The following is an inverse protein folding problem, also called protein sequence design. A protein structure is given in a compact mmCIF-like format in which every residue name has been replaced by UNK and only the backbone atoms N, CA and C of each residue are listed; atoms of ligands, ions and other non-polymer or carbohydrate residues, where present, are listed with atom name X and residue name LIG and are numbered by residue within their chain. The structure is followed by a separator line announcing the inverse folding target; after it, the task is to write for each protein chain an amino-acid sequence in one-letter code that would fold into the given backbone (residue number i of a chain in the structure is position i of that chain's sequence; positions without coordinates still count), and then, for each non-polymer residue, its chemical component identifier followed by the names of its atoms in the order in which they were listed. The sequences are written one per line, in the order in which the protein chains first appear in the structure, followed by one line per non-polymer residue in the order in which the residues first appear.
data_IF_985728711510
#
_entry.id   IF_985728711510
#
_cell.length_a   1.000
_cell.length_b   1.000
_cell.length_c   1.000
_cell.angle_alpha   90.00
_cell.angle_beta   90.00
_cell.angle_gamma   90.00
#
_symmetry.space_group_name_H-M   'P 1'
#
loop_
_entity.id
_entity.type
_entity.pdbx_description
1 polymer ?
#
# COMPACT_ATOMS: atom_id res chain seq x y z
N UNK A 1 -20.12 -43.33 -55.25
CA UNK A 1 -18.64 -43.17 -54.41
C UNK A 1 -18.94 -41.83 -53.67
N UNK A 2 -19.79 -41.45 -52.44
CA UNK A 2 -20.06 -40.39 -52.13
C UNK A 2 -18.99 -39.64 -50.40
N UNK A 3 -17.71 -39.37 -50.70
CA UNK A 3 -16.95 -39.07 -49.75
C UNK A 3 -17.48 -37.87 -48.70
N UNK A 4 -17.89 -38.20 -47.56
CA UNK A 4 -18.07 -37.31 -46.52
C UNK A 4 -17.12 -37.13 -45.98
N UNK A 5 -17.66 -35.65 -45.73
CA UNK A 5 -16.19 -34.32 -45.23
C UNK A 5 -16.68 -34.45 -43.51
N UNK A 6 -16.36 -35.20 -42.94
CA UNK A 6 -16.72 -34.71 -41.46
C UNK A 6 -15.77 -33.40 -41.33
N UNK A 7 -16.55 -32.35 -40.82
CA UNK A 7 -16.27 -31.09 -40.25
C UNK A 7 -16.04 -31.47 -38.84
N UNK A 8 -15.29 -31.24 -38.37
CA UNK A 8 -14.94 -31.37 -36.70
C UNK A 8 -14.42 -29.80 -36.36
N UNK A 9 -15.82 -29.43 -35.69
CA UNK A 9 -15.73 -28.23 -35.19
C UNK A 9 -14.83 -28.26 -33.89
N UNK A 10 -14.09 -27.53 -33.77
CA UNK A 10 -12.90 -27.28 -33.05
C UNK A 10 -13.52 -26.64 -32.01
N UNK A 11 -14.10 -26.58 -31.07
CA UNK A 11 -14.80 -25.44 -30.23
C UNK A 11 -13.27 -24.91 -29.48
N UNK A 12 -12.70 -23.58 -29.64
CA UNK A 12 -11.50 -23.19 -29.20
C UNK A 12 -12.49 -22.42 -28.15
N UNK A 13 -12.45 -23.04 -26.90
CA UNK A 13 -12.76 -22.71 -25.62
C UNK A 13 -11.75 -21.50 -25.00
N UNK A 14 -11.77 -20.38 -25.44
CA UNK A 14 -11.06 -18.95 -25.42
C UNK A 14 -11.80 -18.86 -23.75
N UNK A 15 -11.12 -19.65 -22.86
CA UNK A 15 -11.72 -19.13 -21.24
C UNK A 15 -10.32 -17.44 -20.81
N UNK A 16 -11.57 -16.97 -21.08
CA UNK A 16 -11.70 -15.70 -20.33
C UNK A 16 -11.16 -16.06 -18.81
N UNK A 17 -10.07 -16.01 -18.83
CA UNK A 17 -9.67 -16.00 -17.65
C UNK A 17 -9.77 -14.42 -16.91
N UNK A 18 -11.39 -14.19 -16.38
CA UNK A 18 -11.71 -13.10 -15.60
C UNK A 18 -11.00 -13.36 -14.64
N UNK A 19 -9.55 -12.05 -14.25
CA UNK A 19 -9.24 -11.98 -12.77
C UNK A 19 -10.13 -11.61 -11.89
N UNK A 20 -10.80 -12.56 -11.45
CA UNK A 20 -11.80 -11.94 -10.28
C UNK A 20 -10.96 -11.03 -9.28
N UNK A 21 -10.79 -10.09 -9.10
CA UNK A 21 -10.26 -9.63 -7.81
C UNK A 21 -9.98 -10.06 -6.60
N UNK A 22 -9.55 -10.59 -6.23
CA UNK A 22 -9.42 -11.05 -4.85
C UNK A 22 -9.05 -10.39 -3.93
N UNK A 23 -9.83 -9.87 -3.51
CA UNK A 23 -10.31 -9.29 -2.02
C UNK A 23 -10.66 -10.15 -0.86
N UNK A 24 -10.46 -9.73 0.48
CA UNK A 24 -10.55 -10.36 1.81
C UNK A 24 -11.59 -9.21 3.02
N UNK A 25 -12.40 -9.21 2.92
CA UNK A 25 -12.92 -8.24 3.69
C UNK A 25 -12.74 -8.45 5.29
N UNK A 26 -12.23 -7.80 6.21
CA UNK A 26 -11.84 -7.55 7.54
C UNK A 26 -13.09 -6.99 8.11
N UNK A 27 -13.30 -6.93 9.35
CA UNK A 27 -13.76 -6.49 10.14
C UNK A 27 -13.86 -5.02 10.53
N UNK A 28 -12.46 -4.60 9.95
CA UNK A 28 -11.96 -2.82 10.20
C UNK A 28 -11.39 -2.55 8.79
N UNK A 29 -11.39 -3.49 7.74
CA UNK A 29 -10.35 -3.19 7.06
C UNK A 29 -10.77 -4.64 5.44
N UNK A 30 -9.41 -4.08 4.81
CA UNK A 30 -9.51 -5.05 3.43
C UNK A 30 -7.66 -5.95 3.14
N UNK A 31 -7.93 -7.24 2.94
CA UNK A 31 -6.94 -7.57 2.48
C UNK A 31 -6.83 -7.74 0.79
N UNK A 32 -5.93 -7.65 -0.49
CA UNK A 32 -6.22 -7.43 -1.13
C UNK A 32 -4.53 -7.90 -1.92
N UNK A 33 -4.60 -8.51 -3.35
CA UNK A 33 -3.87 -8.76 -3.74
C UNK A 33 -3.34 -7.91 -5.00
N UNK A 34 -2.26 -7.12 -5.30
CA UNK A 34 -2.36 -6.27 -6.57
C UNK A 34 -0.87 -6.15 -6.75
N UNK A 35 -0.66 -6.48 -8.19
CA UNK A 35 0.84 -6.69 -9.21
C UNK A 35 1.58 -7.04 -8.05
N UNK A 36 1.56 -8.31 -7.66
CA UNK A 36 2.29 -9.28 -7.04
C UNK A 36 2.99 -9.17 -5.11
N UNK A 37 1.53 -7.72 -5.49
CA UNK A 37 2.14 -7.53 -3.28
C UNK A 37 0.85 -7.85 -2.90
N UNK A 38 0.85 -8.47 -1.64
CA UNK A 38 -0.52 -8.26 -0.97
C UNK A 38 -0.50 -7.05 -0.49
N UNK A 39 -1.83 -6.48 -0.09
CA UNK A 39 -1.89 -5.45 0.33
C UNK A 39 -3.23 -5.29 1.66
N UNK A 40 -2.81 -4.99 3.05
CA UNK A 40 -3.83 -4.82 4.00
C UNK A 40 -4.33 -3.72 4.26
N UNK A 41 -5.00 -3.33 4.61
CA UNK A 41 -5.80 -1.96 4.93
C UNK A 41 -6.43 -2.14 5.94
N UNK A 42 -6.18 -1.47 7.42
CA UNK A 42 -6.91 -1.36 8.52
C UNK A 42 -6.74 -0.54 9.33
N UNK A 43 -8.06 -0.34 10.07
CA UNK A 43 -8.21 0.98 10.86
C UNK A 43 -8.33 0.44 12.27
N UNK A 44 -7.00 1.73 13.22
CA UNK A 44 -6.60 1.20 14.08
C UNK A 44 -7.47 1.80 15.10
N UNK A 45 -8.23 2.95 14.82
CA UNK A 45 -8.94 3.91 14.98
C UNK A 45 -9.62 4.87 13.76
N UNK A 46 -11.13 5.09 14.13
CA UNK A 46 -11.41 6.19 13.37
C UNK A 46 -10.36 7.13 12.49
N UNK A 47 -9.34 7.37 13.22
CA UNK A 47 -8.54 8.63 12.89
C UNK A 47 -7.16 8.23 12.34
N UNK A 48 -6.99 6.65 12.51
CA UNK A 48 -5.44 5.60 12.36
C UNK A 48 -5.90 4.47 11.57
N UNK A 49 -4.64 4.45 10.24
CA UNK A 49 -5.21 3.37 9.26
C UNK A 49 -4.18 3.00 9.01
N UNK A 50 -3.58 1.35 9.87
CA UNK A 50 -2.11 0.78 9.54
C UNK A 50 -2.50 0.16 7.48
N UNK A 51 -1.14 0.81 7.22
CA UNK A 51 -1.19 0.20 5.82
C UNK A 51 -0.19 -1.27 5.71
N UNK A 52 -0.38 -2.15 5.53
CA UNK A 52 1.09 -3.15 5.63
C UNK A 52 1.02 -3.57 4.07
N UNK A 53 2.24 -3.92 3.21
CA UNK A 53 2.00 -4.45 1.96
C UNK A 53 3.26 -5.86 2.32
N UNK A 54 3.60 -6.38 1.41
CA UNK A 54 4.57 -7.70 1.34
C UNK A 54 4.19 -7.97 -0.10
N UNK A 55 5.63 -8.89 -0.51
CA UNK A 55 5.70 -9.49 -1.64
C UNK A 55 4.24 -11.02 -1.62
N UNK A 56 3.24 -11.27 -3.07
CA UNK A 56 2.08 -12.08 -2.39
C UNK A 56 2.93 -13.18 -2.20
N UNK A 57 2.10 -13.77 -0.98
CA UNK A 57 2.20 -15.21 -0.50
C UNK A 57 3.44 -15.26 0.47
N UNK A 58 3.62 -13.88 0.75
CA UNK A 58 5.48 -13.51 2.09
C UNK A 58 4.38 -13.72 3.04
N UNK A 59 4.66 -14.59 4.62
CA UNK A 59 4.27 -13.93 5.67
C UNK A 59 5.51 -13.23 6.63
N UNK A 60 4.60 -12.77 7.26
CA UNK A 60 5.59 -11.89 8.01
C UNK A 60 4.84 -11.93 9.69
N UNK A 61 5.58 -12.73 10.34
CA UNK A 61 4.70 -12.70 11.82
C UNK A 61 5.10 -12.61 13.16
N UNK A 62 6.27 -11.59 12.80
CA UNK A 62 7.32 -10.87 13.73
C UNK A 62 6.21 -9.61 14.20
N UNK A 63 6.06 -9.38 15.66
CA UNK A 63 5.11 -8.51 16.57
C UNK A 63 6.52 -7.29 16.37
N UNK A 64 5.03 -6.48 15.58
CA UNK A 64 5.80 -4.96 15.88
C UNK A 64 6.79 -4.05 17.11
N UNK A 65 7.52 -4.10 17.41
CA UNK A 65 8.43 -3.46 18.60
C UNK A 65 7.44 -1.98 18.78
N UNK A 66 7.54 -0.93 17.96
CA UNK A 66 6.51 0.30 17.84
C UNK A 66 5.28 0.25 17.45
N UNK A 67 4.51 -0.30 17.34
CA UNK A 67 3.07 -0.64 17.51
C UNK A 67 2.28 -1.27 18.50
N UNK A 68 2.11 -0.70 19.49
CA UNK A 68 1.74 -1.56 20.99
C UNK A 68 0.00 -1.13 21.11
N UNK A 69 -0.57 -0.50 20.23
CA UNK A 69 -2.11 -0.46 19.87
C UNK A 69 -2.39 -1.29 19.26
N UNK A 70 -3.71 -1.77 20.16
CA UNK A 70 -4.56 -3.17 19.22
C UNK A 70 -5.67 -2.37 18.65
N UNK A 71 -6.57 -3.26 17.34
CA UNK A 71 -7.19 -2.06 17.00
C UNK A 71 -8.19 -2.02 17.72
N UNK A 72 -8.86 -0.35 17.75
CA UNK A 72 -9.90 -0.06 18.31
C UNK A 72 -11.29 -0.93 17.30
N UNK A 73 -12.36 -0.89 18.04
CA UNK A 73 -13.23 -1.29 16.79
C UNK A 73 -13.92 -0.22 16.73
N UNK A 74 -13.74 -0.03 15.23
CA UNK A 74 -14.31 1.03 14.25
C UNK A 74 -15.23 0.77 13.18
N UNK A 75 -16.17 1.22 13.16
CA UNK A 75 -17.06 1.14 12.26
C UNK A 75 -16.69 2.00 10.76
N UNK A 76 -16.59 0.66 9.76
CA UNK A 76 -15.93 0.85 8.65
C UNK A 76 -16.89 0.92 7.75
N UNK A 77 -17.48 1.62 7.07
CA UNK A 77 -17.98 1.36 5.64
C UNK A 77 -17.58 1.00 4.52
N UNK A 78 -17.55 -0.22 3.71
CA UNK A 78 -17.27 -0.91 2.54
C UNK A 78 -17.86 -0.36 1.33
N UNK A 79 -16.90 0.05 0.21
CA UNK A 79 -17.52 -0.02 -0.70
C UNK A 79 -16.49 -0.53 -2.17
N UNK A 80 -17.41 -1.06 -3.05
CA UNK A 80 -15.87 -1.33 -4.15
C UNK A 80 -16.68 -0.78 -5.23
N UNK A 81 -15.49 -0.62 -6.49
CA UNK A 81 -16.33 -0.33 -7.88
C UNK A 81 -15.00 -1.43 -8.18
N UNK A 82 -15.14 -1.36 -9.91
CA UNK A 82 -13.92 -1.79 -10.71
C UNK A 82 -12.79 -1.02 -10.74
N UNK A 83 -12.51 0.03 -10.01
CA UNK A 83 -11.27 0.44 -10.05
C UNK A 83 -10.68 0.81 -8.63
N UNK A 84 -11.45 1.07 -7.84
CA UNK A 84 -11.47 0.98 -6.31
C UNK A 84 -12.06 -0.02 -5.50
N UNK A 85 -11.04 0.16 -4.01
CA UNK A 85 -11.53 -0.82 -3.02
C UNK A 85 -11.60 0.28 -1.86
N UNK A 86 -12.81 1.22 -1.80
CA UNK A 86 -13.41 2.30 -0.83
C UNK A 86 -13.60 1.71 0.94
N UNK A 87 -12.79 2.21 1.57
CA UNK A 87 -13.06 2.17 3.44
C UNK A 87 -12.99 3.37 3.29
N UNK A 88 -14.07 3.84 4.87
CA UNK A 88 -14.17 4.73 5.19
C UNK A 88 -14.86 4.81 6.67
N UNK A 89 -14.25 5.60 7.67
CA UNK A 89 -14.60 5.90 8.99
C UNK A 89 -15.48 6.89 9.54
N UNK A 90 -15.50 7.64 10.22
CA UNK A 90 -16.35 9.21 10.54
C UNK A 90 -15.25 10.35 10.35
N UNK A 91 -13.63 9.47 10.29
CA UNK A 91 -12.66 10.44 10.37
C UNK A 91 -12.12 10.81 9.04
N UNK A 92 -11.87 9.34 8.33
CA UNK A 92 -10.91 9.09 7.22
C UNK A 92 -11.55 8.33 5.93
N UNK A 93 -11.12 8.40 4.92
CA UNK A 93 -11.67 7.31 3.95
C UNK A 93 -10.66 6.92 3.36
N UNK A 94 -10.14 6.46 2.87
CA UNK A 94 -8.82 5.41 1.98
C UNK A 94 -9.40 4.64 1.37
N UNK A 95 -8.61 4.99 -0.31
CA UNK A 95 -9.11 4.27 -1.24
C UNK A 95 -7.84 3.44 -1.78
N UNK A 96 -7.92 2.16 -2.19
CA UNK A 96 -6.62 1.10 -2.58
C UNK A 96 -7.91 1.35 -4.47
N UNK A 97 -6.16 1.62 -5.15
CA UNK A 97 -6.82 1.11 -6.45
C UNK A 97 -6.43 -0.13 -6.56
N UNK A 98 -7.07 -0.88 -7.18
CA UNK A 98 -7.04 -2.03 -7.92
C UNK A 98 -6.35 -2.81 -8.69
N UNK A 99 -5.82 -1.70 -9.65
CA UNK A 99 -4.94 -1.93 -10.49
C UNK A 99 -3.42 -1.48 -10.29
N UNK A 100 -3.05 -0.93 -9.67
CA UNK A 100 -1.83 -0.39 -9.39
C UNK A 100 -1.51 -0.82 -7.93
N UNK A 101 -2.31 -0.73 -7.07
CA UNK A 101 -1.98 -1.08 -5.65
C UNK A 101 -1.68 0.53 -4.65
N UNK A 102 -1.78 1.45 -5.97
CA UNK A 102 -1.51 2.61 -5.05
C UNK A 102 -2.88 3.06 -3.73
N UNK A 103 -2.73 3.54 -3.02
CA UNK A 103 -3.46 4.15 -1.44
C UNK A 103 -3.45 5.58 -1.47
N UNK A 104 -4.74 5.92 -1.41
CA UNK A 104 -5.14 7.61 -1.17
C UNK A 104 -6.17 7.83 0.02
N UNK A 105 -5.60 8.61 0.31
CA UNK A 105 -6.38 8.70 1.71
C UNK A 105 -6.61 10.16 1.68
N UNK A 106 -8.14 10.24 2.28
CA UNK A 106 -8.67 11.39 2.67
C UNK A 106 -9.16 11.86 4.11
N UNK A 107 -9.92 13.51 3.97
CA UNK A 107 -10.05 13.02 5.29
C UNK A 107 -11.78 13.21 4.81
N UNK A 108 -12.91 13.32 6.29
CA UNK A 108 -14.19 13.32 6.44
C UNK A 108 -14.67 13.99 5.53
N UNK A 109 -13.77 15.05 4.88
CA UNK A 109 -14.41 16.93 3.53
C UNK A 109 -14.08 15.63 2.64
N UNK A 110 -13.58 14.92 2.25
CA UNK A 110 -13.00 14.84 0.99
C UNK A 110 -11.91 14.80 0.63
N UNK A 111 -11.40 15.93 1.05
CA UNK A 111 -9.89 16.76 0.98
C UNK A 111 -8.33 15.79 1.19
N UNK A 112 -7.93 15.66 0.18
CA UNK A 112 -6.51 14.41 -0.21
C UNK A 112 -5.69 15.02 1.30
N UNK A 113 -5.18 13.85 1.83
CA UNK A 113 -3.76 13.84 2.96
C UNK A 113 -2.99 13.27 2.28
N UNK A 114 -2.97 12.36 1.53
CA UNK A 114 -1.72 11.67 1.24
C UNK A 114 -1.74 10.59 -0.41
N UNK A 115 -1.20 10.57 -1.38
CA UNK A 115 -1.27 9.90 -2.16
C UNK A 115 -0.30 9.19 -2.17
N UNK A 116 -0.29 7.83 -2.55
CA UNK A 116 0.62 6.82 -3.42
C UNK A 116 0.85 7.20 -4.49
N UNK A 117 1.98 7.16 -5.22
CA UNK A 117 2.16 7.08 -6.46
C UNK A 117 1.86 5.62 -6.88
N UNK A 118 1.14 5.36 -8.39
CA UNK A 118 1.25 4.55 -8.92
C UNK A 118 2.17 3.33 -9.46
N UNK A 119 2.07 2.52 -8.93
CA UNK A 119 3.22 1.16 -8.77
C UNK A 119 4.86 1.95 -8.19
N UNK A 120 4.03 2.35 -6.82
CA UNK A 120 5.14 3.41 -6.25
C UNK A 120 5.73 2.32 -4.86
N UNK A 121 4.94 1.05 -4.66
CA UNK A 121 5.25 0.03 -4.09
C UNK A 121 6.57 -0.44 -4.50
N UNK A 122 7.47 -1.35 -4.08
CA UNK A 122 8.37 -1.80 -4.91
C UNK A 122 8.98 -2.95 -4.05
N UNK A 123 9.20 -3.94 -4.31
CA UNK A 123 10.30 -5.37 -3.73
C UNK A 123 11.25 -5.57 -4.24
N UNK A 124 12.22 -5.54 -4.36
CA UNK A 124 13.69 -5.96 -4.82
C UNK A 124 14.27 -6.75 -4.51
N UNK A 125 14.28 -8.31 -5.11
CA UNK A 125 14.96 -9.35 -3.72
C UNK A 125 16.60 -8.94 -3.69
N UNK A 126 16.92 -9.26 -2.45
CA UNK A 126 18.47 -9.01 -1.83
C UNK A 126 18.89 -9.93 -1.37
N UNK A 127 19.93 -10.34 -1.59
CA UNK A 127 20.63 -11.32 -0.79
C UNK A 127 21.74 -10.86 0.04
N UNK A 128 21.50 -10.62 1.12
CA UNK A 128 22.30 -10.01 2.88
C UNK A 128 23.33 -10.98 3.11
N UNK A 129 24.37 -11.58 2.67
CA UNK A 129 25.53 -12.38 3.02
C UNK A 129 24.76 -13.57 3.04
N UNK A 130 24.07 -14.16 2.19
CA UNK A 130 22.95 -15.97 2.59
C UNK A 130 22.15 -15.55 3.34
N UNK A 131 21.66 -14.45 3.67
CA UNK A 131 19.91 -14.18 4.13
C UNK A 131 19.33 -13.33 3.04
N UNK A 132 18.37 -14.43 2.44
CA UNK A 132 16.89 -13.70 1.49
C UNK A 132 16.39 -12.47 2.31
N UNK A 133 16.18 -11.37 1.65
CA UNK A 133 15.78 -10.06 1.94
C UNK A 133 15.12 -9.70 0.79
N UNK A 134 14.83 -7.89 0.70
CA UNK A 134 14.06 -7.15 -0.06
C UNK A 134 14.81 -5.87 0.23
N UNK A 135 14.97 -5.26 -1.00
CA UNK A 135 15.09 -3.79 -1.18
C UNK A 135 13.60 -3.15 -1.00
N UNK A 136 13.12 -2.49 -0.12
CA UNK A 136 11.61 -1.92 -0.20
C UNK A 136 11.83 -0.56 -0.93
N UNK A 137 11.45 0.03 -1.52
CA UNK A 137 10.64 1.09 -1.68
C UNK A 137 9.20 1.64 -1.94
N UNK A 138 8.89 2.52 -1.28
CA UNK A 138 7.48 3.25 -1.00
C UNK A 138 7.73 4.67 -1.93
N UNK A 139 6.59 5.38 -2.61
CA UNK A 139 6.95 6.52 -2.78
C UNK A 139 5.33 6.97 -2.57
N UNK A 140 5.95 8.45 -2.64
CA UNK A 140 4.54 9.41 -2.74
C UNK A 140 4.37 10.39 -3.80
N UNK A 141 3.17 10.72 -3.92
CA UNK A 141 3.08 12.07 -4.41
C UNK A 141 2.82 13.29 -3.53
N UNK A 142 3.50 14.43 -3.82
CA UNK A 142 3.48 15.47 -2.30
C UNK A 142 2.89 16.72 -3.52
N UNK A 143 2.13 17.91 -3.01
CA UNK A 143 1.73 18.88 -3.45
C UNK A 143 2.58 19.83 -3.52
N UNK A 144 2.47 21.02 -4.82
CA UNK A 144 3.09 21.78 -5.24
C UNK A 144 4.24 22.39 -3.54
N UNK A 145 3.47 22.97 -3.04
CA UNK A 145 3.59 23.63 -1.74
C UNK A 145 3.80 23.05 -0.42
N UNK A 146 3.82 21.56 -0.48
CA UNK A 146 3.76 20.76 0.92
C UNK A 146 4.96 20.41 1.69
N UNK A 147 4.83 20.64 2.78
CA UNK A 147 5.94 21.12 3.71
C UNK A 147 6.37 19.96 4.46
N UNK A 148 7.32 18.84 4.15
CA UNK A 148 7.63 17.52 5.16
C UNK A 148 8.84 18.12 6.00
N UNK A 149 7.83 17.98 7.05
CA UNK A 149 9.11 17.69 8.26
C UNK A 149 9.25 16.29 9.22
N UNK A 150 10.47 15.84 9.98
CA UNK A 150 10.65 14.58 10.94
C UNK A 150 12.08 13.99 10.02
N UNK A 151 11.71 12.93 10.21
CA UNK A 151 12.76 11.71 10.02
C UNK A 151 13.93 11.74 10.54
N UNK A 152 13.95 12.10 12.11
CA UNK A 152 14.71 12.49 13.37
C UNK A 152 15.75 13.56 13.32
N UNK A 153 16.50 13.23 14.36
CA UNK A 153 17.36 14.30 14.11
C UNK A 153 18.76 13.98 13.14
N UNK A 154 19.05 15.37 12.45
CA UNK A 154 19.90 15.08 11.10
C UNK A 154 20.33 16.94 11.48
N UNK A 155 21.65 16.71 11.05
CA UNK A 155 22.67 18.11 11.17
C UNK A 155 22.83 18.63 9.59
N UNK A 156 21.77 18.83 9.08
CA UNK A 156 22.08 19.18 8.14
C UNK A 156 21.51 20.84 7.61
N UNK A 157 21.05 20.98 8.90
CA UNK A 157 20.69 22.80 9.06
C UNK A 157 19.43 23.34 8.84
N UNK A 158 18.57 21.81 8.18
CA UNK A 158 16.98 22.29 7.45
C UNK A 158 16.36 21.49 8.23
N UNK A 159 15.15 21.76 8.26
CA UNK A 159 14.03 21.30 9.16
C UNK A 159 12.99 20.81 7.91
N UNK A 160 12.73 21.50 6.53
CA UNK A 160 11.97 20.98 5.64
C UNK A 160 12.59 20.17 4.83
N UNK A 161 11.99 18.82 5.10
CA UNK A 161 12.93 17.68 4.73
C UNK A 161 12.96 17.55 2.92
N UNK A 162 11.63 18.27 2.25
CA UNK A 162 11.47 18.35 0.71
C UNK A 162 12.65 18.98 -0.04
N UNK A 163 12.81 17.93 -1.24
CA UNK A 163 13.85 17.91 -2.10
C UNK A 163 15.56 17.51 -1.41
N UNK A 164 15.11 17.10 -0.28
CA UNK A 164 16.05 16.61 0.24
C UNK A 164 16.44 15.03 0.24
N UNK A 165 17.84 15.01 -0.23
CA UNK A 165 18.24 13.32 0.09
C UNK A 165 19.11 13.10 1.50
N UNK A 166 18.31 11.95 2.02
CA UNK A 166 18.58 11.50 3.58
C UNK A 166 19.17 10.17 3.42
N UNK A 167 20.42 9.92 4.11
CA UNK A 167 20.52 8.17 4.12
C UNK A 167 20.26 8.26 5.84
N UNK A 168 19.22 8.09 6.15
CA UNK A 168 18.97 7.80 7.61
C UNK A 168 19.41 6.27 8.19
N UNK A 169 20.37 6.63 9.09
CA UNK A 169 20.97 5.74 10.29
C UNK A 169 21.13 6.56 11.11
N UNK A 170 21.37 5.42 12.54
CA UNK A 170 21.47 5.56 13.68
C UNK A 170 23.15 5.34 13.80
N UNK A 171 23.93 7.11 14.01
CA UNK A 171 25.19 7.00 14.13
C UNK A 171 25.27 8.65 15.46
N UNK A 172 26.75 8.55 15.89
CA UNK A 172 27.06 10.12 16.00
C UNK A 172 26.51 10.91 15.84
N UNK A 173 25.83 11.74 16.44
CA UNK A 173 25.16 13.24 16.21
C UNK A 173 23.47 12.95 15.19
N UNK A 174 23.23 11.71 15.25
CA UNK A 174 22.18 11.65 13.97
C UNK A 174 20.97 10.38 14.60
N UNK A 175 20.10 10.61 14.26
CA UNK A 175 19.08 9.69 14.93
C UNK A 175 17.88 9.84 13.82
N UNK A 176 17.76 8.42 13.68
CA UNK A 176 16.72 7.60 12.66
C UNK A 176 15.87 7.76 13.59
N UNK A 177 14.42 8.39 12.53
CA UNK A 177 12.93 8.39 13.30
C UNK A 177 12.14 8.21 11.88
N UNK A 178 11.83 7.08 11.26
CA UNK A 178 10.92 6.32 10.10
C UNK A 178 9.91 7.52 9.99
N UNK A 179 9.54 8.88 10.49
CA UNK A 179 8.60 9.37 10.46
C UNK A 179 8.21 10.46 9.90
N UNK A 180 7.30 10.91 9.21
CA UNK A 180 6.92 12.06 7.97
C UNK A 180 5.86 13.02 9.37
N UNK A 181 6.12 14.21 9.22
CA UNK A 181 4.84 14.97 9.20
C UNK A 181 4.67 16.10 7.57
N UNK A 182 3.62 15.76 7.23
CA UNK A 182 3.76 16.65 6.22
C UNK A 182 2.41 17.63 6.54
N UNK A 183 2.68 19.11 6.12
CA UNK A 183 1.64 20.22 6.05
C UNK A 183 1.18 20.87 4.81
N UNK A 184 -0.17 20.96 4.58
CA UNK A 184 -0.34 21.38 3.09
C UNK A 184 -0.93 22.69 4.05
#
# INVERSE_FOLDING_TARGET
MSKKISISLLLLCLGLFSQAQSYQKMPQGVKTTVQGIDVEVAFYSPSIVRVYKTPEGSSYDKKSLVVMKEPEETFVEFAMNKEYIRLKSDALQVEVNSSTGGINFYDATGRVLLKDKDYGTQFTPFDDAGTFSYNVRQAFLLDKDEVIYGLGQQQTGKVNQRNQKLFLRNKNMSICIPFIHSVK
#
